data_IF_311970174372
#
_entry.id   IF_311970174372
#
_cell.length_a   1.000
_cell.length_b   1.000
_cell.length_c   1.000
_cell.angle_alpha   90.00
_cell.angle_beta   90.00
_cell.angle_gamma   90.00
#
_symmetry.space_group_name_H-M   'P 1'
#
loop_
_entity.id
_entity.type
_entity.pdbx_description
1 polymer ?
#
# COMPACT_ATOMS: atom_id res chain seq x y z
N UNK A 1 34.06 -7.57 29.27
CA UNK A 1 33.11 -7.34 28.81
C UNK A 1 32.73 -7.52 28.38
N UNK A 2 32.11 -7.31 28.31
CA UNK A 2 31.65 -7.53 28.20
C UNK A 2 31.08 -7.75 27.25
N UNK A 3 30.86 -6.97 27.20
CA UNK A 3 30.37 -6.68 26.52
C UNK A 3 29.96 -6.97 25.57
N UNK A 4 29.69 -7.51 25.37
CA UNK A 4 28.84 -8.15 24.56
C UNK A 4 28.46 -7.90 24.72
N UNK A 5 28.04 -8.54 24.41
CA UNK A 5 26.92 -9.00 24.19
C UNK A 5 26.20 -8.14 24.13
N UNK A 6 26.29 -7.45 24.42
CA UNK A 6 24.92 -6.52 24.39
C UNK A 6 25.03 -5.92 22.85
N UNK A 7 25.90 -6.16 22.36
CA UNK A 7 25.53 -6.21 21.02
C UNK A 7 24.82 -6.53 20.87
N UNK A 8 24.92 -7.84 20.49
CA UNK A 8 24.00 -8.62 19.77
C UNK A 8 23.18 -8.46 20.23
N UNK A 9 22.69 -8.26 20.90
CA UNK A 9 21.28 -8.55 21.21
C UNK A 9 20.24 -7.93 20.45
N UNK A 10 20.72 -6.54 20.52
CA UNK A 10 19.97 -5.95 20.01
C UNK A 10 19.85 -6.13 18.61
N UNK A 11 20.42 -5.94 18.18
CA UNK A 11 20.69 -6.07 16.53
C UNK A 11 19.80 -7.12 16.32
N UNK A 12 19.65 -8.21 17.02
CA UNK A 12 18.74 -8.57 16.45
C UNK A 12 17.49 -8.67 16.40
N UNK A 13 17.04 -8.67 17.25
CA UNK A 13 15.80 -8.48 16.61
C UNK A 13 15.02 -6.95 16.51
N UNK A 14 15.34 -6.39 17.34
CA UNK A 14 14.72 -5.24 16.32
C UNK A 14 14.63 -5.54 14.99
N UNK A 15 15.48 -5.22 14.75
CA UNK A 15 15.62 -5.17 13.17
C UNK A 15 14.51 -6.14 12.27
N UNK A 16 14.24 -7.00 12.75
CA UNK A 16 13.56 -7.84 11.88
C UNK A 16 12.27 -7.71 12.16
N UNK A 17 11.70 -7.42 12.71
CA UNK A 17 10.64 -7.41 13.47
C UNK A 17 9.97 -6.50 12.30
N UNK A 18 10.32 -5.10 11.93
CA UNK A 18 9.71 -4.24 11.35
C UNK A 18 10.12 -4.35 9.76
N UNK A 19 10.53 -5.34 9.56
CA UNK A 19 10.88 -5.81 8.19
C UNK A 19 9.88 -6.22 7.79
N UNK A 20 9.18 -6.84 8.39
CA UNK A 20 7.62 -7.79 8.35
C UNK A 20 6.84 -7.11 7.63
N UNK A 21 6.46 -7.71 6.98
CA UNK A 21 5.48 -7.12 5.81
C UNK A 21 3.79 -7.49 6.17
N UNK A 22 3.01 -6.77 6.50
CA UNK A 22 1.89 -7.13 7.18
C UNK A 22 0.70 -7.52 5.98
N UNK A 23 1.23 -7.01 4.61
CA UNK A 23 0.44 -7.47 3.57
C UNK A 23 1.10 -7.25 2.88
N UNK A 24 1.48 -7.93 1.87
CA UNK A 24 2.65 -8.27 0.97
C UNK A 24 1.60 -7.89 -0.34
N UNK A 25 2.03 -7.51 -1.46
CA UNK A 25 1.16 -7.65 -2.59
C UNK A 25 1.02 -8.82 -3.15
N UNK A 26 1.68 -10.01 -2.95
CA UNK A 26 1.43 -11.39 -3.21
C UNK A 26 0.20 -11.78 -2.90
N UNK A 27 0.29 -11.79 -1.36
CA UNK A 27 -0.82 -12.13 -1.04
C UNK A 27 -2.11 -11.44 -1.34
N UNK A 28 -2.38 -9.76 -1.32
CA UNK A 28 -3.25 -9.05 -1.76
C UNK A 28 -3.48 -9.48 -3.23
N UNK A 29 -2.83 -9.40 -4.19
CA UNK A 29 -3.65 -9.74 -5.43
C UNK A 29 -4.13 -11.47 -5.62
N UNK A 30 -4.03 -12.03 -4.58
CA UNK A 30 -4.37 -13.75 -4.75
C UNK A 30 -5.32 -13.31 -3.99
N UNK A 31 -5.81 -12.35 -2.96
CA UNK A 31 -7.12 -12.42 -1.99
C UNK A 31 -8.15 -10.92 -2.11
N UNK A 32 -7.65 -10.16 -3.04
CA UNK A 32 -8.05 -9.34 -2.84
C UNK A 32 -8.76 -8.42 -4.75
N UNK A 33 -9.80 -8.19 -5.15
CA UNK A 33 -10.35 -7.94 -6.28
C UNK A 33 -9.41 -6.53 -6.55
N UNK A 34 -9.25 -6.01 -7.65
CA UNK A 34 -8.73 -4.93 -7.70
C UNK A 34 -8.23 -4.48 -8.88
N UNK A 35 -8.64 -3.42 -9.40
CA UNK A 35 -8.08 -2.66 -10.75
C UNK A 35 -6.78 -2.12 -10.41
N UNK A 36 -6.15 -2.40 -11.71
CA UNK A 36 -3.94 -1.29 -11.78
C UNK A 36 -4.88 -0.25 -11.74
N UNK A 37 -3.83 0.83 -11.58
CA UNK A 37 -3.54 2.39 -11.73
C UNK A 37 -2.68 2.69 -12.27
N UNK A 38 -2.40 3.10 -13.31
CA UNK A 38 -0.92 4.18 -13.51
C UNK A 38 -0.35 4.62 -13.13
N UNK A 39 -0.49 5.30 -12.07
CA UNK A 39 -0.29 6.07 -10.95
C UNK A 39 -1.14 6.61 -10.10
N UNK A 40 -0.47 6.62 -8.27
CA UNK A 40 -1.46 6.64 -7.46
C UNK A 40 -2.19 8.28 -7.53
N UNK A 41 -3.09 8.03 -6.84
CA UNK A 41 -3.93 9.68 -6.81
C UNK A 41 -3.31 10.47 -5.91
N UNK A 42 -3.08 11.87 -6.90
CA UNK A 42 -2.14 12.93 -6.14
C UNK A 42 -0.52 12.77 -6.63
N UNK A 43 -0.40 11.27 -7.59
CA UNK A 43 1.25 11.36 -7.65
C UNK A 43 2.23 10.96 -6.69
N UNK A 44 1.56 10.34 -5.21
CA UNK A 44 2.94 9.74 -4.60
C UNK A 44 1.98 8.13 -3.94
N UNK A 45 2.95 7.22 -3.63
CA UNK A 45 4.20 7.17 -4.28
C UNK A 45 4.57 7.17 -5.63
N UNK A 46 5.25 8.04 -5.79
CA UNK A 46 6.04 7.59 -7.37
C UNK A 46 6.31 5.76 -7.67
N UNK A 47 6.05 5.30 -9.11
CA UNK A 47 6.20 4.65 -9.74
C UNK A 47 7.83 4.06 -8.77
N UNK A 48 9.00 4.38 -8.21
CA UNK A 48 9.75 3.61 -8.12
C UNK A 48 10.25 3.86 -6.96
N UNK A 49 8.79 4.42 -5.96
CA UNK A 49 9.08 4.34 -4.77
C UNK A 49 7.34 3.10 -3.85
N UNK A 50 7.05 2.82 -4.64
CA UNK A 50 5.30 2.11 -4.62
C UNK A 50 4.37 2.05 -5.70
N UNK A 51 3.15 2.31 -5.58
CA UNK A 51 2.17 2.29 -6.44
C UNK A 51 1.04 1.78 -5.75
N UNK A 52 -0.31 2.06 -6.66
CA UNK A 52 -1.62 1.93 -5.79
C UNK A 52 -2.46 0.57 -6.79
N UNK A 53 -3.30 0.85 -6.13
CA UNK A 53 -4.05 -0.47 -6.49
C UNK A 53 -6.12 -0.03 -6.26
N UNK A 54 -6.86 -0.22 -6.73
CA UNK A 54 -8.04 0.25 -6.20
C UNK A 54 -9.17 -0.80 -6.65
N UNK A 55 -10.21 -1.05 -5.39
CA UNK A 55 -11.02 -1.25 -5.13
C UNK A 55 -12.29 -0.80 -5.07
N UNK A 56 -13.60 -1.49 -5.28
CA UNK A 56 -14.49 -0.97 -4.63
C UNK A 56 -15.69 -1.73 -3.79
N UNK A 57 -16.40 -1.04 -2.83
CA UNK A 57 -16.73 -1.47 -1.92
C UNK A 57 -18.02 -0.88 -1.69
N UNK A 58 -19.11 -1.73 -2.43
CA UNK A 58 -20.41 -0.50 -2.01
C UNK A 58 -20.34 0.49 -3.22
N UNK A 59 -19.94 1.97 -2.67
CA UNK A 59 -20.39 2.95 -3.17
C UNK A 59 -19.05 3.87 -3.07
N UNK A 60 -17.83 3.30 -2.26
CA UNK A 60 -16.74 3.55 -2.18
C UNK A 60 -15.42 3.09 -3.19
N UNK A 61 -14.60 3.65 -2.97
CA UNK A 61 -13.70 3.42 -3.63
C UNK A 61 -11.99 3.15 -2.85
N UNK A 62 -12.06 2.24 -2.63
CA UNK A 62 -10.51 1.91 -1.72
C UNK A 62 -9.05 2.11 -2.59
N UNK A 63 -8.60 2.77 -1.76
CA UNK A 63 -6.94 3.15 -2.81
C UNK A 63 -6.12 2.54 -1.49
N UNK A 64 -5.54 1.12 -2.44
CA UNK A 64 -4.48 0.29 -1.61
C UNK A 64 -3.18 0.89 -1.59
N UNK A 65 -2.58 1.23 -1.03
CA UNK A 65 -0.97 1.87 -1.74
C UNK A 65 -0.21 0.84 -1.10
N UNK A 66 0.58 0.63 -1.58
CA UNK A 66 1.59 -0.39 -1.92
C UNK A 66 3.32 0.53 -1.99
N UNK A 67 4.02 0.53 -0.98
CA UNK A 67 5.67 0.68 -0.77
C UNK A 67 6.75 -0.29 -1.22
N UNK A 68 7.41 -0.13 -2.00
CA UNK A 68 8.66 -1.04 -2.04
C UNK A 68 9.53 -1.02 -1.23
N UNK A 69 9.37 -2.40 -0.52
CA UNK A 69 10.54 -1.85 0.72
C UNK A 69 11.52 -3.36 0.39
N UNK A 70 12.55 -3.68 1.28
CA UNK A 70 13.23 -4.61 1.48
C UNK A 70 12.67 -5.99 0.85
N UNK A 71 11.35 -6.25 1.83
CA UNK A 71 11.13 -7.30 1.64
C UNK A 71 10.36 -7.89 0.73
N UNK A 72 9.85 -6.29 -0.45
CA UNK A 72 9.00 -6.76 -1.57
C UNK A 72 7.91 -5.34 -1.08
N UNK A 73 6.82 -5.34 -2.47
CA UNK A 73 6.55 -4.42 -1.95
C UNK A 73 5.21 -4.93 -0.97
N UNK A 74 5.28 -3.58 -0.24
CA UNK A 74 4.04 -3.99 1.50
C UNK A 74 3.00 -2.83 1.22
N UNK A 75 1.54 -3.24 1.87
CA UNK A 75 0.94 -2.32 2.04
C UNK A 75 1.17 -1.30 2.96
N UNK A 76 0.72 0.04 2.71
CA UNK A 76 1.00 0.94 3.47
C UNK A 76 -0.28 1.38 4.18
N UNK A 77 -0.74 1.72 3.39
CA UNK A 77 -2.15 2.34 3.92
C UNK A 77 -3.58 2.21 2.51
N UNK A 78 -4.29 2.21 3.54
CA UNK A 78 -5.71 2.15 2.46
C UNK A 78 -6.69 3.24 2.86
N UNK A 79 -6.86 4.44 1.80
CA UNK A 79 -7.57 5.36 1.46
C UNK A 79 -9.07 5.06 1.13
N UNK A 80 -9.77 5.51 1.64
CA UNK A 80 -11.25 5.41 1.65
C UNK A 80 -11.86 6.52 0.33
N UNK A 81 -12.41 7.12 -0.90
CA UNK A 81 -13.26 7.74 -1.01
C UNK A 81 -14.25 7.39 -1.64
N UNK A 82 -15.21 8.32 -1.45
CA UNK A 82 -16.92 8.27 -2.30
C UNK A 82 -16.35 8.29 -3.90
N UNK A 83 -16.80 7.50 -4.50
CA UNK A 83 -17.28 7.18 -5.97
C UNK A 83 -17.38 8.19 -6.65
N UNK A 84 -17.64 9.43 -6.62
CA UNK A 84 -17.98 10.43 -7.35
C UNK A 84 -17.04 11.22 -7.18
N UNK A 85 -16.78 11.46 -5.85
CA UNK A 85 -15.74 12.00 -5.72
C UNK A 85 -14.32 11.54 -6.16
N UNK A 86 -13.82 10.66 -5.82
CA UNK A 86 -13.09 9.94 -6.93
C UNK A 86 -12.90 10.29 -8.19
N UNK A 87 -14.03 9.57 -9.11
CA UNK A 87 -14.24 10.30 -10.44
C UNK A 87 -14.20 11.34 -10.91
N UNK A 88 -14.52 12.35 -10.14
CA UNK A 88 -14.58 13.67 -10.40
C UNK A 88 -12.82 14.42 -10.28
N UNK A 89 -12.11 14.04 -9.31
CA UNK A 89 -11.28 14.19 -9.05
C UNK A 89 -10.14 13.72 -10.47
N UNK A 90 -10.86 12.56 -10.68
CA UNK A 90 -9.70 12.01 -12.41
C UNK A 90 -10.39 12.48 -13.81
N UNK A 91 -11.31 13.71 -13.18
CA UNK A 91 -12.07 13.83 -14.72
C UNK A 91 -12.59 13.48 -15.38
N UNK A 92 -13.49 12.48 -14.55
CA UNK A 92 -14.46 11.89 -15.38
C UNK A 92 -15.53 12.14 -14.73
N UNK A 93 -16.78 12.11 -15.20
CA UNK A 93 -18.38 12.91 -15.54
C UNK A 93 -19.22 11.64 -15.14
N UNK A 94 -19.70 11.05 -13.98
CA UNK A 94 -20.26 10.05 -13.73
C UNK A 94 -21.81 10.37 -14.02
N UNK A 95 -22.81 9.89 -14.64
CA UNK A 95 -24.19 10.32 -14.76
C UNK A 95 -25.23 8.74 -14.47
N UNK A 96 -25.82 9.07 -13.95
CA UNK A 96 -26.28 7.77 -13.44
C UNK A 96 -27.28 7.42 -14.80
N UNK A 97 -28.00 6.47 -15.24
CA UNK A 97 -28.49 5.83 -16.54
C UNK A 97 -30.07 6.26 -15.77
#
# INVERSE_FOLDING_TARGET
MRSLLAALLLAAGAARAEKACFISYADFEETVRHFDIDACPGGTPTVEQGFCRLALQGSDVLIYEFRRVEAGPCLVQVHRQDFNAFVAQHGVDYTRP
#
